data_IF_838716305927
#
_entry.id   IF_838716305927
#
_cell.length_a   1.000
_cell.length_b   1.000
_cell.length_c   1.000
_cell.angle_alpha   90.00
_cell.angle_beta   90.00
_cell.angle_gamma   90.00
#
_symmetry.space_group_name_H-M   'P 1'
#
loop_
_entity.id
_entity.type
_entity.pdbx_description
1 polymer ?
#
# COMPACT_ATOMS: atom_id res chain seq x y z
N UNK A 1 6.06 10.64 9.38
CA UNK A 1 5.60 9.54 9.38
C UNK A 1 4.64 8.47 9.99
N UNK A 2 3.82 8.24 9.99
CA UNK A 2 2.73 7.28 10.54
C UNK A 2 3.30 5.85 9.93
N UNK A 3 2.75 4.70 11.27
CA UNK A 3 3.04 3.57 10.86
C UNK A 3 1.96 2.68 10.74
N UNK A 4 0.99 1.77 10.03
CA UNK A 4 0.22 1.03 10.07
C UNK A 4 1.02 -0.10 10.50
N UNK A 5 0.24 -0.70 11.44
CA UNK A 5 0.54 -2.06 12.13
C UNK A 5 -0.50 -3.29 11.45
N UNK A 6 -0.26 -4.07 10.58
CA UNK A 6 -0.76 -5.30 10.22
C UNK A 6 -0.91 -6.46 10.66
N UNK A 7 -1.70 -6.48 11.62
CA UNK A 7 -2.24 -7.84 11.48
C UNK A 7 -2.72 -8.76 10.62
N UNK A 8 -2.26 -8.67 9.31
CA UNK A 8 -2.92 -9.34 8.55
C UNK A 8 -3.02 -10.71 9.04
N UNK A 9 -3.82 -11.26 9.70
CA UNK A 9 -3.83 -13.07 9.51
C UNK A 9 -4.39 -13.48 8.10
N UNK A 10 -3.64 -14.08 7.32
CA UNK A 10 -3.78 -14.83 6.18
C UNK A 10 -5.05 -15.75 7.00
N UNK A 11 -6.37 -15.19 7.31
CA UNK A 11 -7.33 -16.09 6.80
C UNK A 11 -7.49 -16.24 5.17
N UNK A 12 -7.75 -17.08 4.58
CA UNK A 12 -7.67 -17.12 3.14
C UNK A 12 -9.13 -16.55 3.05
N UNK A 13 -9.16 -15.27 2.16
CA UNK A 13 -10.46 -14.92 2.21
C UNK A 13 -10.85 -15.37 0.86
N UNK A 14 -12.08 -16.32 0.97
CA UNK A 14 -12.79 -17.51 0.06
C UNK A 14 -13.66 -16.10 -0.51
N UNK A 15 -13.31 -15.63 -1.37
CA UNK A 15 -13.98 -14.87 -1.98
C UNK A 15 -15.54 -15.34 -2.70
N UNK A 16 -15.81 -16.48 -2.22
CA UNK A 16 -16.98 -16.79 -2.80
C UNK A 16 -18.12 -16.45 -1.91
N UNK A 17 -17.92 -15.25 -1.13
CA UNK A 17 -18.99 -14.62 0.22
C UNK A 17 -19.27 -13.31 -0.03
N UNK A 18 -19.38 -13.00 -1.51
CA UNK A 18 -19.88 -11.39 -1.45
C UNK A 18 -20.46 -11.61 -2.61
N UNK A 19 -21.47 -12.20 -2.53
CA UNK A 19 -22.47 -13.13 -3.62
C UNK A 19 -23.80 -12.78 -3.02
N UNK A 20 -24.06 -12.02 -2.36
CA UNK A 20 -25.70 -11.65 -1.50
C UNK A 20 -25.43 -10.84 -1.16
N UNK A 21 -26.17 -9.77 -1.82
CA UNK A 21 -27.06 -8.35 -1.70
C UNK A 21 -26.77 -7.26 -2.26
N UNK A 22 -27.12 -7.64 -4.30
CA UNK A 22 -27.67 -6.34 -4.86
C UNK A 22 -28.09 -7.41 -6.22
N UNK A 23 -29.37 -7.24 -6.10
CA UNK A 23 -30.54 -8.11 -6.76
C UNK A 23 -30.47 -7.97 -8.14
N UNK A 24 -29.50 -7.80 -8.80
CA UNK A 24 -29.48 -8.08 -10.52
C UNK A 24 -29.17 -9.36 -10.84
N UNK A 25 -30.24 -9.75 -11.33
CA UNK A 25 -30.47 -11.25 -11.98
C UNK A 25 -29.72 -11.44 -12.98
N UNK A 26 -28.32 -11.45 -13.37
CA UNK A 26 -27.93 -12.08 -15.02
C UNK A 26 -27.97 -13.25 -14.72
N UNK A 27 -28.99 -13.20 -15.76
CA UNK A 27 -29.69 -14.61 -16.46
C UNK A 27 -28.58 -15.13 -17.27
N UNK A 28 -27.92 -16.24 -16.29
CA UNK A 28 -27.02 -17.08 -16.74
C UNK A 28 -27.56 -17.84 -17.77
N UNK A 29 -27.78 -17.72 -19.16
CA UNK A 29 -28.02 -18.55 -20.60
C UNK A 29 -27.70 -18.17 -21.23
N UNK A 30 -26.57 -18.76 -21.85
CA UNK A 30 -26.06 -18.62 -23.35
C UNK A 30 -25.86 -17.87 -23.95
N UNK A 31 -24.65 -17.08 -23.85
CA UNK A 31 -23.61 -16.76 -25.29
C UNK A 31 -22.15 -17.32 -24.95
N UNK A 32 -21.69 -18.33 -26.16
CA UNK A 32 -20.79 -18.42 -27.17
C UNK A 32 -19.37 -19.26 -25.98
N UNK A 33 -19.06 -20.12 -26.11
CA UNK A 33 -17.57 -21.13 -26.50
C UNK A 33 -16.96 -20.39 -27.59
N UNK A 34 -15.58 -19.72 -26.82
CA UNK A 34 -14.64 -19.05 -27.81
C UNK A 34 -13.98 -17.95 -27.24
N UNK A 35 -13.63 -17.95 -25.91
CA UNK A 35 -12.14 -17.57 -25.28
C UNK A 35 -12.04 -18.13 -24.65
N UNK A 36 -10.47 -18.66 -24.05
CA UNK A 36 -10.19 -18.71 -22.97
C UNK A 36 -9.86 -17.58 -22.51
N UNK A 37 -10.98 -16.70 -21.90
CA UNK A 37 -10.38 -15.47 -20.93
C UNK A 37 -9.53 -15.58 -20.22
N UNK A 38 -7.73 -15.96 -20.26
CA UNK A 38 -7.16 -15.67 -19.41
C UNK A 38 -7.65 -14.74 -18.11
N UNK A 39 -8.18 -15.64 -16.84
CA UNK A 39 -9.02 -14.94 -15.73
C UNK A 39 -7.93 -14.21 -15.12
N UNK A 40 -7.83 -12.80 -15.81
CA UNK A 40 -6.79 -11.70 -15.28
C UNK A 40 -7.23 -11.49 -13.74
N UNK A 41 -6.57 -11.49 -13.18
CA UNK A 41 -6.21 -10.95 -11.16
C UNK A 41 -6.34 -9.64 -11.50
N UNK A 42 -7.94 -9.21 -11.66
CA UNK A 42 -8.01 -7.81 -11.20
C UNK A 42 -8.78 -7.40 -10.11
N UNK A 43 -7.64 -7.47 -9.61
CA UNK A 43 -7.87 -6.79 -7.37
C UNK A 43 -8.80 -5.44 -7.75
N UNK A 44 -10.32 -4.99 -7.20
CA UNK A 44 -11.38 -4.12 -7.86
C UNK A 44 -10.21 -2.79 -6.61
N UNK A 45 -10.06 -2.81 -5.69
CA UNK A 45 -9.59 -1.62 -5.09
C UNK A 45 -8.20 -1.11 -5.39
N UNK A 46 -7.63 -2.03 -6.36
CA UNK A 46 -6.04 -1.51 -6.67
C UNK A 46 -6.62 -0.50 -7.85
N UNK A 47 -7.25 -0.69 -8.91
CA UNK A 47 -8.02 -0.47 -10.14
C UNK A 47 -8.91 1.01 -10.39
N UNK A 48 -10.03 0.62 -9.39
CA UNK A 48 -11.59 1.10 -9.33
C UNK A 48 -10.74 2.43 -9.47
N UNK A 49 -10.62 3.39 -8.80
CA UNK A 49 -10.21 4.32 -8.47
C UNK A 49 -9.83 5.48 -9.68
N UNK A 50 -8.50 4.96 -10.13
CA UNK A 50 -7.41 5.08 -11.58
C UNK A 50 -8.45 4.82 -12.62
N UNK A 51 -9.44 3.81 -13.19
CA UNK A 51 -9.98 3.94 -14.00
C UNK A 51 -11.11 4.46 -13.87
N UNK A 52 -11.59 4.83 -12.82
CA UNK A 52 -12.94 6.06 -13.12
C UNK A 52 -12.02 7.09 -13.30
N UNK A 53 -11.47 7.68 -13.03
CA UNK A 53 -10.69 8.90 -13.07
C UNK A 53 -9.99 9.07 -14.60
N UNK A 54 -9.53 7.82 -15.64
CA UNK A 54 -9.35 8.01 -16.77
C UNK A 54 -10.72 8.19 -17.22
N UNK A 55 -11.95 7.24 -17.22
CA UNK A 55 -12.94 7.52 -17.54
C UNK A 55 -13.56 8.96 -17.64
N UNK A 56 -13.55 9.54 -16.76
CA UNK A 56 -13.80 10.97 -16.63
C UNK A 56 -13.09 12.25 -16.86
N UNK A 57 -11.65 11.62 -17.68
CA UNK A 57 -10.59 12.66 -18.07
C UNK A 57 -10.63 13.67 -17.12
N UNK A 58 -10.36 12.84 -15.67
CA UNK A 58 -9.40 13.61 -14.67
C UNK A 58 -8.01 12.50 -13.97
N UNK A 59 -7.67 12.31 -14.92
CA UNK A 59 -6.33 11.64 -15.10
C UNK A 59 -5.54 13.03 -14.37
N UNK A 60 -5.25 13.83 -14.94
CA UNK A 60 -4.16 14.99 -14.21
C UNK A 60 -4.31 15.56 -12.71
N UNK A 61 -5.64 15.17 -12.35
CA UNK A 61 -5.82 16.00 -11.28
C UNK A 61 -5.56 14.66 -10.15
N UNK A 62 -4.94 13.53 -10.77
CA UNK A 62 -4.42 12.28 -9.70
C UNK A 62 -2.88 12.67 -9.66
N UNK A 63 -2.29 12.53 -8.56
CA UNK A 63 -0.83 12.26 -8.44
C UNK A 63 -0.45 10.59 -9.17
N UNK A 64 0.26 10.80 -9.48
CA UNK A 64 0.63 9.30 -9.76
C UNK A 64 1.74 8.91 -8.80
N UNK A 65 1.67 9.07 -7.70
CA UNK A 65 1.90 8.08 -6.26
C UNK A 65 0.80 7.87 -5.36
N UNK A 66 1.23 7.33 -4.57
CA UNK A 66 1.15 7.52 -2.85
C UNK A 66 1.93 7.73 -1.83
N UNK A 67 0.65 8.41 -0.82
CA UNK A 67 1.97 8.67 0.47
C UNK A 67 2.10 8.03 1.36
N UNK A 68 2.05 6.07 0.68
CA UNK A 68 2.33 4.83 1.89
C UNK A 68 3.49 4.87 1.45
N UNK A 69 4.66 4.21 2.03
CA UNK A 69 5.34 3.64 1.72
C UNK A 69 4.95 2.43 2.17
N UNK A 70 5.58 1.12 1.06
CA UNK A 70 5.19 -0.28 1.12
C UNK A 70 6.63 -0.75 0.75
N UNK A 71 7.44 -1.59 1.39
CA UNK A 71 8.04 -1.99 1.21
C UNK A 71 7.92 -3.56 0.33
N UNK A 72 8.61 -3.93 -1.02
CA UNK A 72 8.64 -5.05 -1.76
C UNK A 72 9.48 -5.93 -1.67
N UNK A 73 9.80 -6.86 -1.26
CA UNK A 73 11.16 -8.30 -1.46
C UNK A 73 10.28 -9.05 -2.30
N UNK A 74 10.76 -8.64 -3.89
CA UNK A 74 10.68 -9.66 -5.06
C UNK A 74 12.05 -10.92 -4.77
N UNK A 75 12.43 -11.21 -3.29
CA UNK A 75 13.66 -12.70 -3.17
C UNK A 75 13.10 -13.78 -3.24
N UNK A 76 13.13 -14.57 -4.20
CA UNK A 76 12.52 -15.99 -4.76
C UNK A 76 13.88 -16.44 -4.31
N UNK A 77 13.75 -17.10 -3.52
CA UNK A 77 14.19 -18.28 -2.59
C UNK A 77 13.99 -19.49 -2.60
N UNK A 78 12.72 -19.57 -2.96
CA UNK A 78 11.95 -20.98 -3.36
C UNK A 78 11.83 -20.84 -4.36
N UNK A 79 11.99 -21.67 -5.93
CA UNK A 79 11.56 -22.07 -7.07
C UNK A 79 9.48 -22.85 -7.01
N UNK A 80 9.68 -22.88 -5.76
CA UNK A 80 7.91 -24.02 -5.72
C UNK A 80 7.11 -22.47 -4.70
N UNK A 81 7.86 -21.59 -4.38
CA UNK A 81 7.08 -20.39 -3.70
C UNK A 81 6.63 -19.66 -4.96
N UNK A 82 5.11 -19.42 -5.51
CA UNK A 82 4.56 -18.65 -6.00
C UNK A 82 5.01 -17.47 -6.06
N UNK A 83 5.34 -17.06 -7.03
CA UNK A 83 5.45 -15.37 -6.77
C UNK A 83 4.39 -14.40 -5.86
N UNK A 84 4.71 -14.31 -4.46
CA UNK A 84 3.59 -13.86 -3.58
C UNK A 84 3.98 -12.53 -3.70
N UNK A 85 3.56 -11.78 -4.76
CA UNK A 85 3.15 -10.34 -4.69
C UNK A 85 2.49 -9.54 -3.68
N UNK A 86 3.32 -9.36 -2.27
CA UNK A 86 2.48 -9.23 -1.30
C UNK A 86 3.66 -8.46 -0.45
N UNK A 87 3.30 -6.80 0.25
CA UNK A 87 4.71 -6.31 0.92
C UNK A 87 5.35 -7.05 1.83
N UNK A 88 6.24 -6.41 2.25
CA UNK A 88 7.21 -7.12 3.24
C UNK A 88 6.86 -6.79 4.89
N UNK A 89 7.04 -7.57 5.54
CA UNK A 89 6.52 -7.38 6.87
C UNK A 89 7.83 -6.33 7.74
N UNK A 90 7.82 -5.84 8.13
CA UNK A 90 8.93 -4.81 8.86
C UNK A 90 8.91 -5.87 10.79
N UNK A 91 10.10 -6.51 10.78
CA UNK A 91 9.87 -7.20 11.89
C UNK A 91 10.67 -6.45 12.81
N UNK A 92 10.82 -6.92 14.37
CA UNK A 92 11.26 -5.94 15.57
C UNK A 92 13.05 -5.39 15.22
N UNK A 93 13.86 -6.37 14.29
CA UNK A 93 15.30 -6.47 14.41
C UNK A 93 15.12 -4.96 12.89
N UNK A 94 14.12 -5.22 12.07
CA UNK A 94 13.76 -4.48 11.09
C UNK A 94 13.18 -3.04 10.80
N UNK A 95 12.67 -2.76 11.62
CA UNK A 95 12.24 -1.70 12.44
C UNK A 95 13.11 -0.45 13.71
N UNK A 96 13.82 -0.08 12.67
CA UNK A 96 14.77 0.66 13.37
C UNK A 96 14.57 2.63 13.24
N UNK A 97 15.42 3.16 14.30
CA UNK A 97 14.59 4.55 14.01
C UNK A 97 15.69 4.98 12.55
N UNK A 98 16.39 3.94 12.51
CA UNK A 98 17.49 4.54 10.93
C UNK A 98 16.75 4.38 9.76
N UNK A 99 16.06 3.40 9.96
CA UNK A 99 15.47 2.93 8.74
C UNK A 99 14.36 3.97 8.61
N UNK A 100 13.44 3.90 9.53
CA UNK A 100 12.27 5.12 9.57
C UNK A 100 12.64 6.69 9.11
N UNK A 101 14.18 6.71 9.74
CA UNK A 101 14.59 8.39 9.42
C UNK A 101 14.96 8.09 7.52
N UNK A 102 15.60 6.79 7.20
CA UNK A 102 15.66 6.66 6.25
C UNK A 102 14.50 6.95 5.10
N UNK A 103 13.39 5.82 5.39
CA UNK A 103 11.94 6.54 5.05
C UNK A 103 11.44 7.74 4.85
N UNK A 104 11.54 8.69 5.84
CA UNK A 104 11.28 9.50 6.23
C UNK A 104 12.04 10.95 4.98
N UNK A 105 13.20 10.52 4.76
CA UNK A 105 14.31 11.31 3.76
C UNK A 105 14.10 10.53 2.53
N UNK A 106 13.54 9.54 1.92
CA UNK A 106 12.81 9.67 0.65
C UNK A 106 12.15 11.05 -0.11
N UNK A 107 12.86 11.55 -0.96
CA UNK A 107 12.14 13.12 -1.44
C UNK A 107 12.53 12.86 -3.62
N UNK A 108 12.52 11.56 -3.72
CA UNK A 108 12.22 11.33 -5.12
C UNK A 108 11.84 9.76 -5.18
N UNK A 109 11.32 9.54 -6.03
CA UNK A 109 10.39 8.03 -6.76
C UNK A 109 11.34 7.61 -8.32
N UNK A 110 11.66 6.60 -8.04
CA UNK A 110 12.07 6.43 -9.53
C UNK A 110 11.80 5.22 -10.11
N UNK A 111 10.89 5.76 -11.71
CA UNK A 111 10.35 4.40 -12.58
C UNK A 111 10.93 3.76 -13.15
N UNK A 112 11.56 2.12 -12.76
CA UNK A 112 12.39 2.02 -13.54
C UNK A 112 12.27 1.67 -14.78
N UNK A 113 11.08 1.29 -14.85
CA UNK A 113 10.51 0.55 -15.98
C UNK A 113 10.39 1.91 -17.13
N UNK A 114 10.29 3.22 -16.74
CA UNK A 114 10.14 4.32 -17.47
C UNK A 114 10.93 5.03 -17.44
N UNK A 115 12.29 4.48 -17.05
CA UNK A 115 13.33 5.39 -16.95
C UNK A 115 13.54 6.69 -16.20
N UNK A 116 12.37 6.73 -15.43
CA UNK A 116 11.77 8.33 -14.84
C UNK A 116 12.00 8.66 -13.58
N UNK A 117 12.77 9.67 -13.01
CA UNK A 117 12.93 10.13 -11.78
C UNK A 117 12.09 11.32 -11.27
N UNK A 118 10.92 11.07 -10.68
CA UNK A 118 9.96 12.23 -10.61
C UNK A 118 10.72 12.77 -8.59
N UNK A 119 10.44 14.28 -8.72
CA UNK A 119 10.62 14.90 -7.17
C UNK A 119 9.61 15.02 -6.47
N UNK A 120 9.61 14.69 -5.15
CA UNK A 120 8.23 15.21 -4.36
C UNK A 120 8.64 16.32 -4.41
N UNK A 121 7.42 17.12 -4.98
CA UNK A 121 7.61 18.84 -4.45
C UNK A 121 6.11 19.53 -4.05
N UNK A 122 5.98 20.20 -3.64
CA UNK A 122 4.65 20.81 -2.99
C UNK A 122 4.92 22.44 -3.27
N UNK A 123 4.47 22.45 -4.51
CA UNK A 123 4.80 24.18 -4.80
C UNK A 123 5.86 25.20 -5.16
N UNK A 124 6.73 23.94 -5.50
CA UNK A 124 7.78 24.25 -5.82
C UNK A 124 9.19 24.01 -4.61
N UNK A 125 8.18 23.77 -3.30
CA UNK A 125 9.45 23.02 -1.78
C UNK A 125 9.58 21.54 -2.03
N UNK A 126 10.61 21.06 -1.82
CA UNK A 126 11.03 19.38 -1.39
C UNK A 126 10.10 19.25 -0.36
N UNK A 127 9.37 18.36 -0.31
CA UNK A 127 9.03 17.88 0.83
C UNK A 127 9.17 16.43 0.95
N UNK A 128 9.16 15.57 1.56
CA UNK A 128 9.32 14.03 1.81
C UNK A 128 7.73 13.30 0.89
N UNK A 129 8.09 12.21 0.14
CA UNK A 129 7.56 11.48 -0.65
C UNK A 129 6.65 10.70 0.68
N UNK A 130 6.71 10.34 1.68
CA UNK A 130 5.65 9.20 2.45
C UNK A 130 5.54 9.61 3.43
N UNK A 131 4.15 9.93 3.87
CA UNK A 131 3.37 10.64 4.86
C UNK A 131 3.14 9.07 5.76
N UNK A 132 3.19 7.82 5.46
CA UNK A 132 2.59 6.71 5.65
C UNK A 132 3.43 5.81 5.69
N UNK A 133 3.56 4.27 6.41
CA UNK A 133 4.55 3.12 6.43
C UNK A 133 3.22 2.05 6.67
N UNK A 134 3.40 1.38 5.81
CA UNK A 134 2.55 -0.37 6.01
C UNK A 134 3.50 -1.20 6.20
N UNK A 135 2.70 -2.31 7.10
CA UNK A 135 3.03 -3.57 7.06
C UNK A 135 4.30 -3.91 8.11
N UNK A 136 4.50 -3.40 9.49
CA UNK A 136 4.95 -3.46 10.49
C UNK A 136 4.19 -4.49 11.73
N UNK A 137 5.02 -5.40 12.10
CA UNK A 137 4.47 -5.96 13.08
C UNK A 137 4.34 -5.46 14.30
N UNK A 138 3.27 -6.21 15.07
CA UNK A 138 3.30 -5.97 16.63
C UNK A 138 4.86 -5.67 17.13
N UNK A 139 5.64 -6.50 16.91
CA UNK A 139 6.99 -6.27 17.44
C UNK A 139 7.54 -5.08 16.83
N UNK A 140 7.60 -4.92 15.39
CA UNK A 140 8.34 -3.53 14.74
C UNK A 140 7.59 -2.65 15.90
N UNK A 141 6.19 -2.56 15.69
CA UNK A 141 5.34 -1.30 16.64
C UNK A 141 6.22 -1.19 17.88
N UNK A 142 6.36 -1.97 18.52
CA UNK A 142 6.77 -1.94 20.12
C UNK A 142 8.44 -1.59 20.10
N UNK A 143 8.70 -1.95 19.22
CA UNK A 143 10.72 -1.33 19.06
C UNK A 143 11.09 -0.43 18.85
N UNK A 144 9.64 0.44 17.75
CA UNK A 144 9.75 2.21 17.45
C UNK A 144 9.38 3.09 18.47
N UNK A 145 8.27 2.36 19.54
CA UNK A 145 7.98 3.23 20.53
C UNK A 145 8.88 2.87 21.77
N UNK A 146 9.65 2.33 21.88
CA UNK A 146 10.87 1.89 23.03
C UNK A 146 11.96 3.18 22.93
N UNK A 147 12.81 2.90 21.10
CA UNK A 147 13.42 3.76 20.85
C UNK A 147 13.02 4.76 20.46
N UNK A 148 11.84 5.64 21.22
CA UNK A 148 11.75 7.28 20.63
C UNK A 148 11.42 7.42 19.61
N UNK A 149 11.55 6.52 18.15
CA UNK A 149 11.81 7.15 16.99
C UNK A 149 10.35 7.80 16.49
N UNK A 150 9.73 7.85 17.14
CA UNK A 150 8.35 8.33 17.79
C UNK A 150 8.38 9.66 18.72
N UNK A 151 8.72 10.99 18.88
CA UNK A 151 8.69 11.66 19.63
C UNK A 151 7.83 11.84 20.24
N UNK A 152 7.68 11.58 21.32
CA UNK A 152 6.32 12.00 22.93
C UNK A 152 5.09 12.65 22.14
N UNK A 153 4.44 11.89 21.61
CA UNK A 153 3.27 12.27 21.47
C UNK A 153 2.66 13.59 21.80
N UNK A 154 3.14 14.67 20.69
CA UNK A 154 2.76 15.91 20.92
C UNK A 154 1.33 15.94 21.52
N UNK A 155 0.26 14.88 20.87
CA UNK A 155 -1.15 15.05 21.13
C UNK A 155 -1.59 15.00 22.48
N UNK A 156 -0.45 14.36 23.39
CA UNK A 156 -0.43 14.31 25.01
C UNK A 156 -0.45 15.44 25.54
N UNK A 157 0.47 16.69 25.30
CA UNK A 157 0.12 18.14 25.25
C UNK A 157 -0.88 19.24 24.93
N UNK A 158 -1.51 18.45 24.36
CA UNK A 158 -3.18 19.14 23.61
C UNK A 158 -4.11 18.34 25.36
N UNK A 159 -3.64 18.28 25.76
CA UNK A 159 -5.02 17.46 27.12
C UNK A 159 -4.65 18.17 28.27
N UNK A 160 -3.58 18.83 28.24
CA UNK A 160 -3.48 19.51 29.75
C UNK A 160 -3.71 20.91 29.86
N UNK A 161 -4.13 21.31 29.15
CA UNK A 161 -4.90 22.77 28.84
C UNK A 161 -6.39 22.85 28.83
N UNK A 162 -6.88 22.47 29.41
CA UNK A 162 -8.58 23.10 29.45
C UNK A 162 -8.82 22.66 30.96
#
# INVERSE_FOLDING_TARGET
LYVYISDCYSYGINFSLFQRRLGFVFRRKQILKGAAQEEHDCIPDEHYVQTLFSIKGLEDELERRTLTYTSWNQSTLDPKDKMTWHPTTFEYDAASPEQINAIKSIDHVNYEVEHRTEWCQSNGTSVPCFLFARKFSYGAAMHLLEDGAFGLLKSAQLLVNF
#
